data_IF_528759994846
#
_entry.id   IF_528759994846
#
_cell.length_a   1.000
_cell.length_b   1.000
_cell.length_c   1.000
_cell.angle_alpha   90.00
_cell.angle_beta   90.00
_cell.angle_gamma   90.00
#
_symmetry.space_group_name_H-M   'P 1'
#
loop_
_entity.id
_entity.type
_entity.pdbx_description
1 polymer ?
#
# COMPACT_ATOMS: atom_id res chain seq x y z
N UNK A 1 31.03 -1.69 40.21
CA UNK A 1 31.39 -0.42 39.32
C UNK A 1 31.18 -0.43 37.81
N UNK A 2 30.21 0.02 37.12
CA UNK A 2 30.14 0.17 35.86
C UNK A 2 30.93 1.75 35.37
N UNK A 3 31.95 1.71 35.05
CA UNK A 3 31.90 2.76 34.97
C UNK A 3 31.72 3.42 33.21
N UNK A 4 31.17 4.60 33.59
CA UNK A 4 30.37 5.33 31.96
C UNK A 4 31.66 5.78 31.59
N UNK A 5 31.68 5.53 30.13
CA UNK A 5 32.61 6.22 29.40
C UNK A 5 31.66 7.33 29.35
N UNK A 6 32.22 8.92 29.58
CA UNK A 6 31.17 10.13 29.09
C UNK A 6 31.55 10.03 27.64
N UNK A 7 30.19 9.65 27.31
CA UNK A 7 30.30 9.66 25.18
C UNK A 7 29.76 11.74 25.27
N UNK A 8 30.74 12.22 24.76
CA UNK A 8 30.56 13.67 24.74
C UNK A 8 29.90 13.83 23.19
N UNK A 9 28.38 14.40 23.12
CA UNK A 9 28.12 14.94 21.53
C UNK A 9 28.00 15.87 21.43
N UNK A 10 28.43 15.75 19.74
CA UNK A 10 28.81 16.87 18.81
C UNK A 10 27.47 17.53 18.13
N UNK A 11 27.07 18.69 18.07
CA UNK A 11 26.34 19.35 17.14
C UNK A 11 25.58 18.77 15.85
N UNK A 12 24.75 19.19 14.87
CA UNK A 12 24.83 18.76 13.69
C UNK A 12 25.02 19.01 12.65
N UNK A 13 26.36 18.79 11.95
CA UNK A 13 27.10 19.59 10.98
C UNK A 13 26.66 19.17 9.51
N UNK A 14 25.44 18.54 9.53
CA UNK A 14 25.50 18.31 7.94
C UNK A 14 26.40 17.40 7.16
N UNK A 15 27.05 16.72 7.79
CA UNK A 15 28.08 15.57 7.27
C UNK A 15 27.52 14.32 7.08
N UNK A 16 27.56 13.72 5.86
CA UNK A 16 27.37 12.27 5.32
C UNK A 16 26.28 11.39 5.41
N UNK A 17 25.99 10.77 4.74
CA UNK A 17 25.74 9.35 4.35
C UNK A 17 25.10 8.32 4.98
N UNK A 18 26.02 7.79 6.22
CA UNK A 18 25.36 6.97 6.99
C UNK A 18 24.48 7.09 7.99
N UNK A 19 24.13 8.54 8.39
CA UNK A 19 22.71 9.19 9.15
C UNK A 19 21.15 9.23 8.49
N UNK A 20 21.72 8.35 7.15
CA UNK A 20 20.18 8.13 6.88
C UNK A 20 19.25 6.99 6.79
N UNK A 21 19.73 5.85 7.71
CA UNK A 21 19.63 4.32 8.03
C UNK A 21 18.29 4.51 8.64
N UNK A 22 17.11 4.21 8.74
CA UNK A 22 16.41 4.10 9.21
C UNK A 22 14.98 3.31 9.17
N UNK A 23 14.62 2.82 10.08
CA UNK A 23 13.38 2.30 10.60
C UNK A 23 12.05 2.96 10.21
N UNK A 24 11.86 1.98 9.19
CA UNK A 24 10.07 2.61 8.53
C UNK A 24 9.35 2.08 9.78
N UNK A 25 8.51 3.23 11.04
CA UNK A 25 7.96 2.74 11.78
C UNK A 25 6.24 3.17 11.18
N UNK A 26 5.49 2.80 11.08
CA UNK A 26 4.35 2.72 10.72
C UNK A 26 2.97 3.72 12.44
N UNK A 27 3.17 4.84 11.57
CA UNK A 27 2.43 5.64 12.60
C UNK A 27 1.37 5.40 13.43
N UNK A 28 0.38 4.68 12.43
CA UNK A 28 -0.32 3.89 13.41
C UNK A 28 -0.49 3.54 14.36
N UNK A 29 0.46 2.05 14.47
CA UNK A 29 1.28 1.70 15.43
C UNK A 29 1.71 2.26 16.70
N UNK A 30 1.81 3.68 16.70
CA UNK A 30 1.80 4.86 17.44
C UNK A 30 0.92 5.35 18.50
N UNK A 31 -0.21 5.56 17.14
CA UNK A 31 -1.29 6.77 17.48
C UNK A 31 -2.24 6.04 17.85
N UNK A 32 -2.40 4.86 16.90
CA UNK A 32 -3.92 4.08 17.49
C UNK A 32 -4.33 3.50 18.66
N UNK A 33 -4.97 3.66 19.49
CA UNK A 33 -5.55 2.79 20.14
C UNK A 33 -5.37 0.77 20.43
N UNK A 34 -5.54 0.78 19.20
CA UNK A 34 -5.83 -0.87 18.92
C UNK A 34 -4.29 -0.97 19.36
N UNK A 35 -3.32 -0.44 19.26
CA UNK A 35 -1.32 -0.68 19.35
C UNK A 35 -0.96 -0.26 20.58
N UNK A 36 -1.92 0.66 21.32
CA UNK A 36 -1.55 1.19 22.58
C UNK A 36 -1.04 -0.24 23.49
N UNK A 37 -1.35 -1.24 23.61
CA UNK A 37 -0.73 -2.06 24.73
C UNK A 37 0.31 -2.47 24.06
N UNK A 38 1.40 -2.26 22.64
CA UNK A 38 2.47 -2.78 22.24
C UNK A 38 3.49 -2.19 23.08
N UNK A 39 4.38 -2.39 23.37
CA UNK A 39 5.65 -2.11 23.89
C UNK A 39 6.30 -1.23 22.31
N UNK A 40 6.91 -0.19 22.73
CA UNK A 40 7.59 0.35 21.99
C UNK A 40 9.02 -0.06 21.36
N UNK A 41 9.26 -1.43 21.83
CA UNK A 41 10.39 -2.26 20.91
C UNK A 41 9.28 -3.77 20.15
N UNK A 42 8.16 -3.96 20.38
CA UNK A 42 7.58 -4.58 19.54
C UNK A 42 6.80 -3.61 18.70
N UNK A 43 6.70 -2.35 18.48
CA UNK A 43 6.16 -1.61 17.44
C UNK A 43 7.46 -2.04 16.29
N UNK A 44 8.74 -1.14 17.07
CA UNK A 44 9.95 -1.41 15.92
C UNK A 44 10.23 -2.63 15.61
N UNK A 45 10.25 -3.77 16.38
CA UNK A 45 10.45 -4.80 15.82
C UNK A 45 9.59 -5.45 14.57
N UNK A 46 8.24 -5.38 14.49
CA UNK A 46 7.49 -5.36 14.03
C UNK A 46 7.58 -4.56 12.66
N UNK A 47 8.14 -3.32 12.67
CA UNK A 47 8.32 -2.73 11.96
C UNK A 47 9.72 -3.11 10.95
N UNK A 48 10.55 -4.28 11.43
CA UNK A 48 11.83 -4.53 11.05
C UNK A 48 11.22 -6.21 10.36
N UNK A 49 9.72 -6.77 11.01
CA UNK A 49 9.28 -8.39 10.03
C UNK A 49 8.82 -6.98 8.79
N UNK A 50 8.06 -6.38 8.41
CA UNK A 50 7.48 -5.45 7.29
C UNK A 50 8.64 -5.70 6.19
N UNK A 51 10.12 -4.88 6.63
CA UNK A 51 11.03 -4.89 5.83
C UNK A 51 11.40 -6.24 5.29
N UNK A 52 11.66 -7.26 5.99
CA UNK A 52 12.17 -8.54 6.26
C UNK A 52 11.01 -9.69 5.18
N UNK A 53 10.05 -8.87 5.55
CA UNK A 53 8.66 -9.33 4.24
C UNK A 53 8.99 -9.04 2.71
N UNK A 54 9.64 -7.90 2.54
CA UNK A 54 9.74 -7.22 1.46
C UNK A 54 10.92 -7.85 0.47
N UNK A 55 12.03 -8.20 1.32
CA UNK A 55 12.99 -9.18 0.89
C UNK A 55 12.76 -10.87 1.07
N UNK A 56 12.06 -11.43 1.67
CA UNK A 56 11.90 -12.49 1.56
C UNK A 56 10.32 -12.59 0.17
N UNK A 57 9.57 -11.71 0.00
CA UNK A 57 9.04 -11.58 -1.18
C UNK A 57 9.87 -11.71 -2.36
N UNK A 58 11.02 -10.68 -2.65
CA UNK A 58 11.71 -11.01 -3.94
C UNK A 58 12.44 -12.41 -3.57
N UNK A 59 12.92 -13.20 -2.64
CA UNK A 59 13.59 -14.07 -2.87
C UNK A 59 12.34 -15.33 -2.92
N UNK A 60 11.11 -14.92 -3.29
CA UNK A 60 10.32 -15.86 -3.37
C UNK A 60 10.00 -17.02 -2.23
N UNK A 61 10.41 -16.83 -1.02
CA UNK A 61 9.91 -17.18 -0.23
C UNK A 61 8.00 -17.15 0.52
N UNK A 62 7.41 -17.91 -0.47
CA UNK A 62 5.84 -17.85 -0.70
C UNK A 62 5.69 -19.33 -0.39
N UNK A 63 4.16 -19.70 0.52
CA UNK A 63 3.90 -20.86 0.63
C UNK A 63 2.76 -21.15 -0.43
N UNK A 64 2.41 -22.35 -0.21
CA UNK A 64 1.36 -22.98 -1.21
C UNK A 64 -0.14 -21.95 -1.39
N UNK A 65 -0.67 -21.29 -0.17
CA UNK A 65 -0.98 -20.63 0.10
C UNK A 65 -1.19 -19.20 -0.40
N UNK A 66 0.26 -18.82 -1.13
CA UNK A 66 1.00 -17.32 -2.22
C UNK A 66 0.85 -16.31 -0.99
N UNK A 67 1.06 -16.78 0.80
CA UNK A 67 1.61 -15.77 1.40
C UNK A 67 3.07 -15.81 1.62
N UNK A 68 3.45 -14.73 1.89
CA UNK A 68 5.14 -14.67 2.18
C UNK A 68 5.41 -14.78 3.61
N UNK A 69 6.06 -15.31 3.79
CA UNK A 69 6.88 -15.92 5.05
C UNK A 69 8.20 -15.43 4.82
N UNK A 70 8.83 -15.16 6.51
CA UNK A 70 10.34 -15.38 7.25
C UNK A 70 10.94 -16.16 7.85
N UNK A 71 12.13 -16.00 7.55
CA UNK A 71 12.29 -17.04 8.67
C UNK A 71 13.71 -15.98 9.36
N UNK A 72 13.32 -15.39 10.77
CA UNK A 72 13.88 -15.01 11.65
C UNK A 72 13.87 -15.23 12.98
N UNK A 73 15.03 -15.53 13.70
CA UNK A 73 15.56 -16.42 14.63
C UNK A 73 15.54 -15.73 16.28
N UNK A 74 15.59 -15.70 17.23
CA UNK A 74 15.15 -15.09 18.43
C UNK A 74 16.72 -14.49 18.66
N UNK A 75 17.77 -15.41 18.00
CA UNK A 75 19.06 -14.76 18.65
C UNK A 75 19.57 -13.62 17.27
N UNK A 76 18.61 -13.45 16.02
CA UNK A 76 18.40 -12.08 15.66
C UNK A 76 17.88 -11.31 15.96
N UNK A 77 16.73 -11.15 16.47
CA UNK A 77 16.05 -9.98 17.11
C UNK A 77 16.71 -9.84 18.23
N UNK A 78 17.90 -10.89 19.20
CA UNK A 78 18.46 -10.27 20.51
C UNK A 78 19.43 -9.08 19.70
N UNK A 79 19.96 -9.67 18.84
CA UNK A 79 21.39 -8.84 18.33
C UNK A 79 20.43 -7.54 17.76
N UNK A 80 19.28 -7.66 17.06
CA UNK A 80 18.92 -6.07 16.55
C UNK A 80 17.87 -5.16 17.35
N UNK A 81 17.57 -5.83 18.35
CA UNK A 81 17.27 -4.63 19.93
C UNK A 81 17.54 -4.48 20.66
N UNK A 82 19.33 -5.38 20.70
CA UNK A 82 20.16 -5.53 21.84
C UNK A 82 19.49 -5.93 23.14
N UNK A 83 19.05 -7.30 23.40
CA UNK A 83 18.12 -7.39 24.29
C UNK A 83 18.71 -8.89 24.44
N UNK A 84 18.16 -9.07 26.07
CA UNK A 84 18.46 -10.55 26.33
C UNK A 84 17.20 -11.38 25.67
N UNK A 85 17.83 -12.73 25.85
CA UNK A 85 16.80 -13.63 25.45
C UNK A 85 15.60 -14.01 25.43
N UNK A 86 15.39 -13.50 27.27
CA UNK A 86 14.17 -13.44 27.80
C UNK A 86 13.04 -12.07 27.17
N UNK A 87 13.72 -10.99 27.08
CA UNK A 87 13.13 -9.99 26.29
C UNK A 87 12.93 -10.20 25.18
N UNK A 88 13.33 -10.42 24.26
CA UNK A 88 13.60 -10.69 23.05
C UNK A 88 12.12 -11.88 22.70
N UNK A 89 12.17 -12.65 23.22
CA UNK A 89 10.84 -13.86 23.29
C UNK A 89 9.55 -12.80 23.78
N UNK A 90 9.84 -12.40 24.98
CA UNK A 90 8.37 -11.93 25.55
C UNK A 90 8.41 -10.67 24.36
N UNK A 91 8.90 -9.52 23.88
CA UNK A 91 9.03 -8.87 22.86
C UNK A 91 7.89 -9.43 21.60
N UNK A 92 8.67 -10.90 20.97
CA UNK A 92 8.21 -11.94 20.10
C UNK A 92 6.72 -11.98 20.63
N UNK A 93 6.41 -12.35 21.41
CA UNK A 93 4.99 -13.11 21.82
C UNK A 93 4.39 -12.08 22.44
N UNK A 94 4.72 -10.38 21.82
CA UNK A 94 3.52 -9.34 22.60
C UNK A 94 3.01 -9.61 20.78
N UNK A 95 3.60 -9.48 20.03
CA UNK A 95 2.99 -9.89 18.51
C UNK A 95 2.41 -10.88 18.58
N UNK A 96 2.62 -12.31 18.96
CA UNK A 96 2.31 -13.43 18.07
C UNK A 96 1.00 -14.22 18.74
N UNK A 97 -0.18 -14.01 17.88
CA UNK A 97 -1.47 -14.96 18.11
C UNK A 97 -1.25 -16.08 18.74
N UNK A 98 -0.47 -17.20 18.98
CA UNK A 98 -0.12 -18.27 19.54
C UNK A 98 0.24 -18.20 20.79
N UNK A 99 0.73 -17.27 20.96
CA UNK A 99 1.11 -16.49 22.64
C UNK A 99 -0.55 -15.75 23.08
N UNK A 100 -1.50 -15.60 22.51
CA UNK A 100 -2.31 -14.27 22.96
C UNK A 100 -1.90 -13.31 22.82
N UNK A 101 -0.93 -12.57 22.21
CA UNK A 101 -0.54 -11.55 21.55
C UNK A 101 -1.45 -10.84 20.77
N UNK A 102 -1.00 -9.49 19.90
CA UNK A 102 -1.90 -8.61 19.69
C UNK A 102 -2.76 -9.27 17.85
N UNK A 103 -1.37 -10.88 17.63
CA UNK A 103 -1.75 -11.17 16.73
C UNK A 103 -1.33 -10.47 15.04
N UNK A 104 -0.58 -9.56 15.56
CA UNK A 104 0.69 -8.84 14.52
C UNK A 104 1.20 -9.93 13.65
N UNK A 105 1.32 -11.56 13.90
CA UNK A 105 2.74 -12.29 13.37
C UNK A 105 1.62 -13.93 13.86
N UNK A 106 2.16 -14.58 12.87
CA UNK A 106 1.77 -15.95 13.67
C UNK A 106 3.03 -16.74 13.37
N UNK A 107 3.61 -17.81 14.16
CA UNK A 107 4.56 -18.11 14.13
C UNK A 107 4.38 -20.19 14.20
N UNK A 108 5.37 -20.78 12.80
CA UNK A 108 4.79 -21.77 13.17
C UNK A 108 6.33 -22.85 12.98
N UNK A 109 6.24 -23.59 13.83
CA UNK A 109 7.42 -24.64 14.01
C UNK A 109 7.65 -25.64 12.89
N UNK A 110 8.63 -25.57 12.10
CA UNK A 110 8.96 -26.66 11.04
C UNK A 110 9.22 -28.12 11.41
N UNK A 111 9.90 -28.37 12.65
CA UNK A 111 10.20 -29.41 13.61
C UNK A 111 11.74 -29.54 12.50
N UNK A 112 12.35 -30.88 13.11
CA UNK A 112 13.74 -31.16 12.68
C UNK A 112 15.09 -30.35 12.96
N UNK A 113 14.58 -29.43 14.06
CA UNK A 113 15.86 -28.51 14.53
C UNK A 113 15.55 -27.17 13.63
N UNK A 114 15.06 -27.17 12.40
CA UNK A 114 14.67 -26.01 11.60
C UNK A 114 14.34 -24.87 12.53
N UNK A 115 14.78 -23.57 12.22
CA UNK A 115 14.02 -22.34 12.51
C UNK A 115 12.58 -22.02 12.46
N UNK A 116 11.56 -21.42 13.41
CA UNK A 116 10.18 -21.51 12.86
C UNK A 116 10.30 -20.37 11.71
N UNK A 117 8.97 -20.52 10.99
CA UNK A 117 8.53 -19.54 10.27
C UNK A 117 8.32 -18.45 10.80
N UNK A 118 7.39 -17.33 10.03
CA UNK A 118 7.00 -16.11 10.95
C UNK A 118 6.09 -16.04 9.51
N UNK A 119 4.80 -15.43 9.86
CA UNK A 119 3.88 -15.06 8.89
C UNK A 119 3.77 -13.28 9.57
N UNK A 120 4.09 -12.37 8.72
CA UNK A 120 3.58 -10.71 9.46
C UNK A 120 2.28 -10.73 8.30
N UNK A 121 1.14 -9.89 9.41
CA UNK A 121 0.04 -10.03 8.79
C UNK A 121 0.07 -8.08 9.05
N UNK A 122 -0.69 -7.99 7.57
CA UNK A 122 -1.71 -6.95 7.90
C UNK A 122 -1.74 -5.84 8.61
N UNK A 123 -1.30 -4.61 9.40
CA UNK A 123 -2.13 -4.00 10.61
C UNK A 123 -3.60 -3.48 10.10
N UNK A 124 -3.52 -3.51 9.29
CA UNK A 124 -4.62 -2.20 8.36
C UNK A 124 -6.21 -3.61 8.55
N UNK A 125 -5.61 -4.91 8.55
CA UNK A 125 -6.63 -5.38 8.50
C UNK A 125 -8.14 -5.87 9.73
N UNK A 126 -7.16 -5.09 10.68
CA UNK A 126 -7.96 -4.80 12.13
C UNK A 126 -9.28 -3.97 11.43
N UNK A 127 -8.96 -3.08 10.48
CA UNK A 127 -10.28 -1.89 9.85
C UNK A 127 -11.22 -2.30 8.94
N UNK A 128 -10.56 -3.49 8.96
CA UNK A 128 -11.63 -4.06 7.69
C UNK A 128 -12.74 -4.69 8.21
N UNK A 129 -12.76 -5.37 9.53
CA UNK A 129 -13.61 -6.23 10.62
C UNK A 129 -14.61 -4.94 10.56
N UNK A 130 -14.28 -3.36 10.85
CA UNK A 130 -15.19 -3.01 10.98
C UNK A 130 -16.21 -2.03 9.95
N UNK A 131 -15.77 -2.42 9.09
CA UNK A 131 -16.28 -1.56 7.60
C UNK A 131 -17.13 -2.40 6.93
N UNK A 132 -18.46 -2.71 7.73
CA UNK A 132 -19.75 -2.84 6.77
C UNK A 132 -20.26 -1.65 6.59
N UNK A 133 -19.47 -0.32 6.77
CA UNK A 133 -20.31 0.93 6.40
C UNK A 133 -19.57 2.00 6.09
N UNK A 134 -18.00 1.73 5.89
CA UNK A 134 -17.12 2.65 5.59
C UNK A 134 -17.13 2.81 4.16
N UNK A 135 -18.10 3.31 3.26
CA UNK A 135 -18.82 3.67 1.28
C UNK A 135 -17.15 4.85 1.58
N UNK A 136 -16.32 4.72 0.31
CA UNK A 136 -15.88 5.73 -0.45
C UNK A 136 -14.92 7.10 0.28
N UNK A 137 -15.13 7.71 1.56
CA UNK A 137 -14.87 8.85 1.64
C UNK A 137 -13.20 8.75 2.53
N UNK A 138 -12.51 7.53 2.84
CA UNK A 138 -11.06 7.19 3.38
C UNK A 138 -10.23 6.76 2.61
N UNK A 139 -10.74 6.54 1.32
CA UNK A 139 -9.64 7.11 -0.16
C UNK A 139 -9.15 8.46 -0.32
N UNK A 140 -9.78 9.03 0.50
CA UNK A 140 -9.46 10.95 0.20
C UNK A 140 -8.96 11.37 1.12
N UNK A 141 -8.25 10.71 2.66
CA UNK A 141 -7.34 11.39 3.36
C UNK A 141 -5.98 11.48 2.55
N UNK A 142 -6.10 11.02 2.01
CA UNK A 142 -4.62 11.24 0.77
C UNK A 142 -4.58 11.81 -0.28
N UNK A 143 -5.71 13.06 -0.22
CA UNK A 143 -6.00 14.27 -1.23
C UNK A 143 -6.20 15.95 -0.77
N UNK A 144 -6.17 16.02 0.44
CA UNK A 144 -6.26 17.21 0.87
C UNK A 144 -4.87 18.02 1.24
N UNK A 145 -4.49 18.67 -0.44
CA UNK A 145 -3.45 20.02 -0.07
C UNK A 145 -4.30 20.65 0.15
N UNK A 146 -3.10 21.88 0.72
CA UNK A 146 -3.82 22.73 1.54
C UNK A 146 -4.21 24.11 1.19
N UNK A 147 -5.59 24.15 1.28
CA UNK A 147 -6.58 25.68 1.04
C UNK A 147 -7.86 25.86 1.46
N UNK A 148 -7.43 26.43 2.74
CA UNK A 148 -8.49 27.05 3.65
C UNK A 148 -8.46 26.93 5.22
N UNK A 149 -6.93 27.91 5.58
CA UNK A 149 -6.89 28.20 6.98
C UNK A 149 -8.10 29.38 7.08
N UNK A 150 -9.46 29.15 7.50
CA UNK A 150 -9.71 30.04 8.70
C UNK A 150 -10.01 29.63 9.92
N UNK A 151 -9.28 30.79 10.75
CA UNK A 151 -9.55 31.31 12.07
C UNK A 151 -10.66 30.41 13.33
N UNK A 152 -10.19 29.88 14.38
CA UNK A 152 -10.13 29.83 15.75
C UNK A 152 -10.18 29.38 16.49
N UNK A 153 -9.21 29.14 17.26
CA UNK A 153 -9.24 29.14 18.64
C UNK A 153 -8.22 29.93 19.22
N UNK A 154 -7.71 30.71 19.38
CA UNK A 154 -6.64 31.83 20.76
C UNK A 154 -6.97 30.96 21.95
N UNK A 155 -5.62 30.80 22.19
CA UNK A 155 -5.28 31.42 23.60
C UNK A 155 -5.33 30.03 24.69
N UNK A 156 -3.98 28.83 24.80
CA UNK A 156 -3.22 29.42 25.90
C UNK A 156 -1.97 29.03 25.83
N UNK A 157 -0.99 30.23 26.51
CA UNK A 157 0.20 29.89 27.06
C UNK A 157 1.18 29.41 25.43
N UNK A 158 1.44 30.59 24.91
CA UNK A 158 2.77 30.83 23.77
C UNK A 158 4.38 31.12 24.50
N UNK A 159 5.23 29.93 24.38
CA UNK A 159 6.78 30.05 24.20
C UNK A 159 6.90 30.20 23.01
N UNK A 160 7.21 31.17 22.20
CA UNK A 160 7.60 31.38 20.94
C UNK A 160 8.97 30.43 20.85
N UNK A 161 9.01 29.22 20.05
CA UNK A 161 9.79 28.48 19.56
C UNK A 161 9.57 27.94 17.72
N UNK A 162 10.55 28.67 16.98
CA UNK A 162 10.47 28.51 15.54
C UNK A 162 9.55 27.30 15.52
N UNK A 163 8.59 27.65 14.49
CA UNK A 163 7.58 25.95 14.02
C UNK A 163 8.68 25.42 13.07
N UNK A 164 9.50 24.66 13.19
CA UNK A 164 9.95 23.67 12.06
C UNK A 164 8.55 22.89 11.66
N UNK A 165 8.36 23.02 10.93
CA UNK A 165 7.32 22.15 10.40
C UNK A 165 7.89 21.07 9.89
N UNK A 166 8.53 20.45 10.62
CA UNK A 166 8.98 18.72 9.66
C UNK A 166 7.58 17.57 9.32
N UNK A 167 7.36 18.13 8.24
CA UNK A 167 5.95 17.29 7.21
C UNK A 167 7.50 16.57 7.15
N UNK A 168 8.16 15.70 6.87
CA UNK A 168 8.98 14.41 6.14
C UNK A 168 8.71 13.12 7.22
N UNK A 169 7.95 12.36 6.99
CA UNK A 169 8.15 11.37 6.64
C UNK A 169 6.72 10.69 6.24
N UNK A 170 6.45 10.80 5.06
CA UNK A 170 5.74 9.58 3.97
C UNK A 170 6.93 8.90 3.31
N UNK A 171 7.06 8.16 4.37
CA UNK A 171 7.71 6.68 4.13
C UNK A 171 6.73 5.50 3.36
N UNK A 172 6.29 6.29 1.74
CA UNK A 172 5.49 5.12 1.34
C UNK A 172 5.67 3.72 1.86
N UNK A 173 4.60 3.24 2.71
CA UNK A 173 4.42 2.01 2.25
C UNK A 173 3.64 2.12 0.79
N UNK A 174 4.36 1.77 0.03
CA UNK A 174 3.85 1.99 -1.81
C UNK A 174 2.78 0.42 -1.70
N UNK A 175 1.32 0.96 -1.79
CA UNK A 175 0.76 -0.39 -2.23
C UNK A 175 2.07 -0.62 -3.68
N UNK A 176 2.83 -1.56 -3.96
CA UNK A 176 3.09 -1.89 -5.09
C UNK A 176 2.63 -2.12 -6.50
N UNK A 177 2.72 -0.87 -7.00
CA UNK A 177 1.91 -0.58 -8.47
C UNK A 177 2.53 -1.18 -9.45
N UNK A 178 2.31 -2.15 -10.29
CA UNK A 178 3.21 -2.95 -11.54
C UNK A 178 3.05 -1.86 -12.35
N UNK A 179 4.11 -1.99 -13.05
CA UNK A 179 4.04 -0.60 -13.97
C UNK A 179 3.56 -1.93 -15.61
N UNK A 180 2.92 -1.18 -16.28
CA UNK A 180 2.14 -2.09 -17.64
C UNK A 180 2.65 -0.96 -18.94
N UNK A 181 2.37 -1.66 -19.94
CA UNK A 181 2.01 -1.19 -20.95
C UNK A 181 3.51 -0.92 -21.83
N UNK A 182 3.84 -1.09 -23.16
CA UNK A 182 4.88 -0.93 -23.65
C UNK A 182 5.80 0.04 -23.32
N UNK A 183 5.30 1.33 -22.74
CA UNK A 183 6.03 2.73 -21.83
C UNK A 183 6.48 2.11 -20.75
N UNK A 184 6.08 1.67 -19.72
CA UNK A 184 5.89 1.10 -18.65
C UNK A 184 5.08 2.50 -17.79
N UNK A 185 4.57 3.09 -18.13
CA UNK A 185 3.94 4.23 -17.84
C UNK A 185 2.79 4.18 -17.00
N UNK A 186 2.02 2.68 -17.23
CA UNK A 186 0.74 2.43 -16.56
C UNK A 186 0.38 1.68 -15.27
N UNK A 187 0.85 2.31 -14.32
CA UNK A 187 0.70 1.99 -12.92
C UNK A 187 -0.39 1.28 -12.52
N UNK A 188 -0.74 0.32 -11.82
CA UNK A 188 -1.57 -0.66 -11.12
C UNK A 188 -1.36 -1.67 -10.50
N UNK A 189 -2.36 -1.87 -9.02
CA UNK A 189 -2.08 -2.67 -7.91
C UNK A 189 -2.40 -3.98 -8.34
N UNK A 190 -2.25 -5.08 -7.92
CA UNK A 190 -2.50 -6.79 -8.19
C UNK A 190 -3.95 -6.74 -7.79
N UNK A 191 -4.52 -5.70 -7.00
CA UNK A 191 -6.10 -6.26 -7.20
C UNK A 191 -6.54 -5.08 -8.50
N UNK A 192 -6.22 -4.26 -8.64
CA UNK A 192 -6.70 -3.51 -9.70
C UNK A 192 -6.52 -3.89 -11.16
N UNK A 193 -5.67 -5.15 -11.51
CA UNK A 193 -5.20 -5.89 -12.79
C UNK A 193 -6.13 -7.58 -12.58
N UNK A 194 -6.34 -7.90 -11.46
CA UNK A 194 -7.71 -8.48 -10.75
C UNK A 194 -8.92 -8.32 -11.69
N UNK A 195 -9.33 -6.86 -11.05
CA UNK A 195 -10.59 -6.35 -12.00
C UNK A 195 -10.63 -6.01 -13.22
N UNK A 196 -9.63 -5.58 -13.67
CA UNK A 196 -9.66 -5.44 -14.74
C UNK A 196 -9.82 -6.34 -15.66
N UNK A 197 -9.06 -7.51 -15.66
CA UNK A 197 -9.07 -8.95 -16.20
C UNK A 197 -10.30 -9.64 -16.24
N UNK A 198 -10.51 -9.67 -14.87
CA UNK A 198 -12.27 -9.75 -15.00
C UNK A 198 -13.41 -8.89 -15.92
N UNK A 199 -13.55 -7.71 -15.90
CA UNK A 199 -14.40 -7.04 -16.76
C UNK A 199 -13.66 -6.55 -17.96
N UNK A 200 -12.27 -6.85 -18.64
CA UNK A 200 -11.95 -6.46 -19.94
C UNK A 200 -12.23 -7.46 -20.70
N UNK A 201 -11.72 -8.35 -19.86
CA UNK A 201 -11.24 -10.21 -20.76
C UNK A 201 -10.51 -10.11 -21.57
N UNK A 202 -10.48 -10.45 -22.83
CA UNK A 202 -9.54 -10.79 -23.77
C UNK A 202 -9.16 -9.43 -24.24
N UNK A 203 -9.36 -8.04 -23.74
CA UNK A 203 -9.32 -6.52 -23.88
C UNK A 203 -8.32 -6.20 -23.31
N UNK A 204 -8.17 -6.91 -21.75
CA UNK A 204 -7.24 -5.97 -21.31
C UNK A 204 -6.38 -5.02 -21.66
N UNK A 205 -5.30 -6.30 -22.55
CA UNK A 205 -3.84 -5.46 -22.72
C UNK A 205 -3.78 -4.49 -24.12
N UNK A 206 -5.23 -4.64 -24.98
CA UNK A 206 -5.83 -3.71 -25.32
C UNK A 206 -5.46 -1.99 -24.86
N UNK A 207 -6.16 -2.37 -24.24
CA UNK A 207 -6.68 -1.15 -23.33
C UNK A 207 -5.50 -0.48 -22.27
N UNK A 208 -4.67 -1.16 -22.21
CA UNK A 208 -3.39 -1.06 -21.15
C UNK A 208 -2.19 -0.49 -22.37
N UNK A 209 -2.51 -1.17 -23.12
CA UNK A 209 -1.21 -0.16 -24.46
C UNK A 209 -2.11 0.99 -24.82
N UNK A 210 -3.42 1.18 -25.00
CA UNK A 210 -4.23 2.26 -25.44
C UNK A 210 -3.76 3.47 -24.63
N UNK A 211 -3.53 3.16 -23.51
CA UNK A 211 -3.37 4.08 -21.89
C UNK A 211 -1.44 4.42 -22.26
N UNK A 212 -1.03 3.54 -22.20
CA UNK A 212 0.87 3.41 -22.40
C UNK A 212 0.86 4.78 -23.69
N UNK A 213 0.54 4.04 -24.45
CA UNK A 213 0.39 5.18 -26.14
C UNK A 213 0.42 6.48 -25.89
N UNK A 214 -0.88 6.54 -25.44
CA UNK A 214 -1.80 8.04 -25.21
C UNK A 214 -0.45 8.43 -24.01
N UNK A 215 0.05 8.60 -23.12
CA UNK A 215 0.56 9.12 -22.07
C UNK A 215 1.59 9.58 -22.74
N UNK A 216 2.28 8.60 -23.33
CA UNK A 216 3.74 9.15 -24.17
C UNK A 216 3.61 9.75 -25.16
N UNK A 217 2.66 9.84 -25.95
CA UNK A 217 2.84 10.64 -27.37
C UNK A 217 2.10 11.96 -26.82
N UNK A 218 1.31 12.02 -25.36
CA UNK A 218 0.41 13.25 -25.67
C UNK A 218 1.41 14.18 -24.10
N UNK A 219 2.05 13.42 -23.25
CA UNK A 219 2.44 13.66 -21.48
C UNK A 219 1.30 14.53 -20.68
N UNK A 220 0.50 13.29 -20.90
CA UNK A 220 -0.81 13.97 -19.69
C UNK A 220 -0.51 12.57 -18.86
N UNK A 221 -0.92 13.16 -17.50
CA UNK A 221 -0.91 12.61 -16.28
C UNK A 221 -2.12 12.02 -15.93
N UNK A 222 -2.84 10.95 -15.66
CA UNK A 222 -3.98 10.48 -15.26
C UNK A 222 -3.64 9.94 -13.47
N UNK A 223 -4.57 10.78 -12.86
CA UNK A 223 -4.39 10.29 -11.28
C UNK A 223 -5.09 8.89 -10.82
N UNK A 224 -5.95 8.01 -11.86
CA UNK A 224 -5.75 6.81 -11.76
C UNK A 224 -6.60 6.41 -12.94
N UNK A 225 -5.64 5.13 -13.15
CA UNK A 225 -5.06 4.65 -14.63
C UNK A 225 -6.43 3.41 -14.88
N UNK A 226 -6.76 2.70 -13.72
CA UNK A 226 -8.32 1.83 -13.51
C UNK A 226 -9.27 2.64 -14.07
N UNK A 227 -9.48 4.00 -13.65
CA UNK A 227 -10.79 4.17 -14.06
C UNK A 227 -10.68 4.94 -15.45
N UNK A 228 -9.48 5.48 -15.48
CA UNK A 228 -9.02 6.04 -17.31
C UNK A 228 -9.45 4.64 -18.01
N UNK A 229 -8.74 3.92 -18.00
CA UNK A 229 -9.30 2.46 -18.79
C UNK A 229 -10.89 1.60 -18.88
N UNK A 230 -11.52 1.65 -17.69
CA UNK A 230 -13.31 1.09 -17.18
C UNK A 230 -13.94 3.10 -18.26
N UNK A 231 -13.63 3.97 -17.96
CA UNK A 231 -14.25 5.35 -18.98
C UNK A 231 -13.57 4.75 -20.10
N UNK A 232 -12.60 4.42 -20.70
CA UNK A 232 -12.57 4.14 -22.23
C UNK A 232 -13.61 3.17 -22.66
N UNK A 233 -13.51 2.34 -21.99
CA UNK A 233 -14.12 0.61 -21.99
C UNK A 233 -15.79 0.93 -21.90
N UNK A 234 -16.19 1.76 -21.07
CA UNK A 234 -17.59 2.25 -21.15
C UNK A 234 -18.09 2.78 -22.18
N UNK A 235 -17.24 3.83 -22.82
CA UNK A 235 -17.32 4.70 -23.87
C UNK A 235 -17.54 4.06 -25.12
N UNK A 236 -16.31 3.10 -25.44
CA UNK A 236 -16.66 2.10 -26.31
C UNK A 236 -17.06 1.39 -26.57
N UNK A 237 -18.01 0.53 -25.77
CA UNK A 237 -19.39 -0.29 -25.48
C UNK A 237 -20.25 0.64 -25.83
N UNK A 238 -21.11 1.72 -25.60
CA UNK A 238 -21.82 2.79 -25.63
C UNK A 238 -22.21 2.84 -27.45
N UNK A 239 -20.63 3.27 -27.45
CA UNK A 239 -20.25 3.46 -29.29
C UNK A 239 -20.99 2.68 -30.21
N UNK A 240 -20.71 1.23 -29.64
CA UNK A 240 -20.54 -0.12 -30.81
C UNK A 240 -22.50 -0.56 -30.43
N UNK A 241 -22.76 0.04 -30.01
CA UNK A 241 -24.82 -0.06 -29.91
C UNK A 241 -25.04 0.97 -30.29
N UNK A 242 -24.59 2.22 -30.75
CA UNK A 242 -25.22 2.93 -31.55
C UNK A 242 -24.61 2.83 -33.03
N UNK A 243 -23.61 2.21 -33.25
CA UNK A 243 -23.78 1.79 -34.67
C UNK A 243 -24.44 0.57 -35.11
N UNK A 244 -24.64 -0.08 -33.94
CA UNK A 244 -25.81 -1.31 -34.38
C UNK A 244 -26.84 -0.88 -34.81
N UNK A 245 -27.33 -0.03 -33.78
CA UNK A 245 -28.73 0.42 -33.86
C UNK A 245 -29.10 1.60 -35.18
N UNK A 246 -27.58 2.04 -35.78
CA UNK A 246 -28.24 3.04 -37.34
C UNK A 246 -27.54 2.32 -38.57
N UNK A 247 -26.93 0.84 -38.26
CA UNK A 247 -26.85 -0.28 -39.30
C UNK A 247 -27.70 -0.78 -39.58
N UNK A 248 -28.75 -1.03 -38.99
CA UNK A 248 -30.31 -1.79 -38.78
C UNK A 248 -31.39 -0.73 -40.07
N UNK A 249 -31.11 0.23 -40.37
CA UNK A 249 -31.67 0.99 -41.58
C UNK A 249 -31.59 0.49 -42.51
N UNK A 250 -31.00 -0.90 -43.00
CA UNK A 250 -31.62 -1.35 -44.54
C UNK A 250 -32.33 -1.41 -44.91
N UNK A 251 -32.72 -0.48 -46.43
CA UNK A 251 -33.86 -0.46 -46.96
C UNK A 251 -33.95 -1.85 -48.13
N UNK A 252 -35.03 -2.05 -47.95
CA UNK A 252 -34.80 -3.77 -49.14
C UNK A 252 -35.59 -3.25 -50.16
N UNK A 253 -34.86 -3.93 -51.20
CA UNK A 253 -35.28 -3.51 -52.99
C UNK A 253 -36.94 -3.89 -52.42
N UNK A 254 -37.86 -4.27 -51.86
CA UNK A 254 -38.98 -4.47 -51.55
C UNK A 254 -40.11 -3.13 -51.29
N UNK A 255 -38.81 -1.96 -50.91
CA UNK A 255 -39.61 -0.64 -50.58
C UNK A 255 -39.84 0.36 -51.78
N UNK A 256 -39.01 -0.20 -52.91
CA UNK A 256 -39.66 0.46 -54.28
C UNK A 256 -40.16 0.39 -55.62
N UNK A 257 -40.97 -0.98 -55.13
CA UNK A 257 -41.86 -1.34 -56.13
C UNK A 257 -43.11 -0.94 -55.82
N UNK A 258 -43.64 0.33 -54.74
CA UNK A 258 -44.88 1.13 -54.46
C UNK A 258 -44.89 2.39 -54.83
N UNK A 259 -44.89 2.72 -56.14
CA UNK A 259 -44.89 3.58 -57.05
C UNK A 259 -46.39 3.41 -56.94
N UNK A 260 -47.72 4.55 -56.58
CA UNK A 260 -48.68 5.01 -57.46
C UNK A 260 -49.04 6.70 -56.83
N UNK A 261 -48.91 7.99 -57.41
CA UNK A 261 -49.13 8.49 -58.09
C UNK A 261 -50.47 9.82 -57.35
N UNK A 262 -49.75 11.17 -57.45
CA UNK A 262 -50.22 12.09 -57.87
C UNK A 262 -50.04 13.32 -56.54
#
# INVERSE_FOLDING_TARGET
>A
MRGGVGVNFDYFYNRDGDRFSFFMLPKVLVTDEAFKGLSSDAKILYSCLLERTNLSYKNKWIDDEKRVYIIFTVEEIMTMLNKSNKTAVKILNELDSNTGGIGLIERKRQGLGKPNIIYVKDFMSIFKSECNNYTSEMKNLHLRNVETTLQEVKNLHRSNTYNNNLNYSNTDFSICKGEYGTFQNVFLTDDEVVDLKEILMNQFDNYIERLSTYIKSTGKNYKDHKATILSWFYKDQGNQNQKKNTKNKSYSLEDYEIGEYL
#
